data_IF_422596433273
#
_entry.id   IF_422596433273
#
_cell.length_a   1.000
_cell.length_b   1.000
_cell.length_c   1.000
_cell.angle_alpha   90.00
_cell.angle_beta   90.00
_cell.angle_gamma   90.00
#
_symmetry.space_group_name_H-M   'P 1'
#
loop_
_entity.id
_entity.type
_entity.pdbx_description
1 polymer ?
#
# COMPACT_ATOMS: atom_id res chain seq x y z
N UNK A 1 -38.57 63.21 14.53
CA UNK A 1 -38.44 62.43 13.84
C UNK A 1 -36.68 62.83 13.08
N UNK A 2 -35.48 62.52 14.36
CA UNK A 2 -34.46 62.54 13.86
C UNK A 2 -33.27 61.54 13.94
N UNK A 3 -33.47 60.40 14.07
CA UNK A 3 -32.52 59.65 14.27
C UNK A 3 -31.89 58.34 13.34
N UNK A 4 -32.04 59.07 12.34
CA UNK A 4 -31.55 57.32 11.28
C UNK A 4 -31.16 58.15 9.53
N UNK A 5 -29.83 57.94 9.93
CA UNK A 5 -28.91 58.31 8.70
C UNK A 5 -27.34 58.37 9.20
N UNK A 6 -26.69 57.78 10.48
CA UNK A 6 -25.43 58.05 10.91
C UNK A 6 -24.33 56.87 10.84
N UNK A 7 -25.09 55.71 10.63
CA UNK A 7 -24.21 54.42 10.68
C UNK A 7 -23.96 53.85 9.25
N UNK A 8 -24.07 53.83 8.48
CA UNK A 8 -23.80 53.47 7.11
C UNK A 8 -22.82 54.02 6.24
N UNK A 9 -21.95 54.97 6.69
CA UNK A 9 -21.06 55.17 5.82
C UNK A 9 -18.98 54.85 6.47
N UNK A 10 -19.02 53.30 6.89
CA UNK A 10 -17.61 53.35 7.40
C UNK A 10 -17.04 51.25 6.57
N UNK A 11 -17.53 51.40 6.05
CA UNK A 11 -17.30 50.08 5.17
C UNK A 11 -16.90 50.07 3.66
N UNK A 12 -16.66 51.22 3.32
CA UNK A 12 -15.83 51.26 2.34
C UNK A 12 -14.74 50.55 2.26
N UNK A 13 -14.48 49.56 1.89
CA UNK A 13 -13.69 48.40 2.60
C UNK A 13 -12.05 48.27 1.94
N UNK A 14 -11.18 47.89 2.93
CA UNK A 14 -9.90 47.85 2.66
C UNK A 14 -8.86 47.63 1.54
N UNK A 15 -9.89 47.03 0.86
CA UNK A 15 -9.91 46.39 -0.75
C UNK A 15 -9.31 47.44 -1.78
N UNK A 16 -9.78 48.55 -1.64
CA UNK A 16 -9.57 49.61 -2.70
C UNK A 16 -8.37 49.90 -2.38
N UNK A 17 -7.53 49.88 -1.97
CA UNK A 17 -6.35 51.44 -1.91
C UNK A 17 -4.98 50.82 -1.45
N UNK A 18 -4.62 49.14 -1.89
CA UNK A 18 -3.61 48.73 -2.31
C UNK A 18 -3.07 48.50 -3.48
N UNK A 19 -1.63 48.99 -3.74
CA UNK A 19 -1.24 49.04 -4.91
C UNK A 19 -1.25 47.86 -5.96
N UNK A 20 -1.55 48.03 -7.28
CA UNK A 20 -1.50 45.90 -7.72
C UNK A 20 -0.77 45.24 -7.67
N UNK A 21 0.91 45.85 -7.12
CA UNK A 21 2.19 45.17 -6.97
C UNK A 21 1.79 44.36 -5.56
N UNK A 22 1.12 44.89 -4.70
CA UNK A 22 0.79 43.94 -3.13
C UNK A 22 0.44 42.52 -3.91
N UNK A 23 -0.86 42.61 -4.56
CA UNK A 23 -1.90 41.70 -4.78
C UNK A 23 -0.89 40.53 -6.17
N UNK A 24 0.13 41.25 -6.82
CA UNK A 24 1.04 40.13 -7.45
C UNK A 24 1.96 39.50 -6.34
N UNK A 25 3.16 39.91 -5.09
CA UNK A 25 3.33 39.89 -3.93
C UNK A 25 2.63 38.65 -3.36
N UNK A 26 0.75 38.77 -3.09
CA UNK A 26 0.50 38.22 -2.32
C UNK A 26 0.18 36.63 -2.96
N UNK A 27 -0.35 36.73 -4.52
CA UNK A 27 -0.20 36.30 -5.60
C UNK A 27 0.97 35.05 -5.70
N UNK A 28 2.02 36.01 -5.77
CA UNK A 28 3.33 34.72 -5.70
C UNK A 28 3.51 33.91 -4.57
N UNK A 29 3.23 34.58 -3.37
CA UNK A 29 3.41 33.78 -2.18
C UNK A 29 3.10 32.74 -1.65
N UNK A 30 1.36 32.65 -2.24
CA UNK A 30 0.38 32.12 -2.29
C UNK A 30 1.01 30.89 -3.05
N UNK A 31 1.14 31.17 -4.60
CA UNK A 31 1.48 29.78 -4.98
C UNK A 31 3.08 29.06 -4.46
N UNK A 32 3.84 30.04 -4.36
CA UNK A 32 5.15 29.47 -3.56
C UNK A 32 4.84 28.73 -2.26
N UNK A 33 3.85 28.97 -1.54
CA UNK A 33 3.46 28.26 -0.40
C UNK A 33 2.75 26.42 -0.22
N UNK A 34 1.73 27.22 -1.99
CA UNK A 34 1.11 26.06 -1.92
C UNK A 34 2.17 24.93 -2.63
N UNK A 35 2.89 25.39 -3.79
CA UNK A 35 4.45 24.49 -4.36
C UNK A 35 4.81 24.13 -3.37
N UNK A 36 5.19 24.82 -2.28
CA UNK A 36 6.02 23.64 -1.07
C UNK A 36 5.35 23.19 -0.65
N UNK A 37 3.74 23.07 0.36
CA UNK A 37 2.85 21.96 0.94
C UNK A 37 2.79 20.95 0.25
N UNK A 38 2.56 20.95 -1.52
CA UNK A 38 2.32 19.92 -2.16
C UNK A 38 3.52 18.97 -2.23
N UNK A 39 4.75 19.64 -2.33
CA UNK A 39 6.04 19.13 -2.33
C UNK A 39 6.82 18.32 -1.63
N UNK A 40 5.92 19.17 -0.34
CA UNK A 40 6.70 18.58 1.11
C UNK A 40 5.91 16.82 1.81
N UNK A 41 4.40 17.32 1.08
CA UNK A 41 3.15 15.73 1.16
C UNK A 41 3.71 14.63 0.14
N UNK A 42 4.04 14.98 -0.87
CA UNK A 42 4.93 14.33 -2.12
C UNK A 42 6.12 13.20 -1.34
N UNK A 43 6.94 13.91 -1.37
CA UNK A 43 8.13 13.52 -0.35
C UNK A 43 7.66 12.82 0.61
N UNK A 44 6.81 13.06 1.61
CA UNK A 44 6.56 12.28 2.74
C UNK A 44 5.93 10.73 2.16
N UNK A 45 4.98 11.06 1.43
CA UNK A 45 4.30 9.87 1.03
C UNK A 45 5.31 8.98 0.44
N UNK A 46 6.16 9.77 -0.32
CA UNK A 46 7.05 8.84 -1.45
C UNK A 46 8.23 7.95 -0.24
N UNK A 47 8.30 9.18 0.77
CA UNK A 47 9.29 8.44 1.84
C UNK A 47 8.81 6.95 2.44
N UNK A 48 7.61 7.25 2.88
CA UNK A 48 6.88 6.28 3.50
C UNK A 48 6.46 4.99 2.67
N UNK A 49 6.89 4.94 1.53
CA UNK A 49 6.32 3.81 0.53
C UNK A 49 7.43 3.15 0.34
N UNK A 50 8.86 4.02 0.07
CA UNK A 50 10.09 3.28 0.14
C UNK A 50 10.57 2.75 1.27
N UNK A 51 9.87 3.48 2.65
CA UNK A 51 10.20 2.76 3.57
C UNK A 51 9.53 1.50 4.28
N UNK A 52 8.27 1.32 3.54
CA UNK A 52 7.10 0.01 3.34
C UNK A 52 7.89 -0.94 2.21
N UNK A 53 8.29 -1.00 1.14
CA UNK A 53 8.90 -1.67 0.63
C UNK A 53 10.35 -2.15 1.15
N UNK A 54 11.22 -1.18 1.44
CA UNK A 54 12.10 -2.19 2.52
C UNK A 54 11.89 -2.87 3.74
N UNK A 55 10.98 -2.51 4.41
CA UNK A 55 10.36 -3.33 5.34
C UNK A 55 9.83 -5.00 4.97
N UNK A 56 9.20 -4.41 3.67
CA UNK A 56 8.57 -5.84 3.00
C UNK A 56 9.51 -6.47 1.88
N UNK A 57 10.70 -5.66 2.27
CA UNK A 57 11.69 -6.83 0.82
C UNK A 57 12.06 -8.00 2.12
N UNK A 58 11.23 -9.41 1.82
CA UNK A 58 11.98 -10.61 2.37
C UNK A 58 12.96 -10.94 1.24
N UNK A 59 13.94 -11.29 1.96
CA UNK A 59 14.87 -12.13 1.28
C UNK A 59 14.56 -13.93 1.79
N UNK A 60 14.71 -14.35 0.96
CA UNK A 60 14.75 -16.14 1.40
C UNK A 60 15.23 -16.95 0.33
N UNK A 61 15.78 -18.63 1.28
CA UNK A 61 15.80 -19.34 -0.28
C UNK A 61 14.35 -19.34 -1.44
N UNK A 62 14.00 -19.09 -2.46
CA UNK A 62 12.84 -19.79 -3.31
C UNK A 62 12.10 -20.71 -2.69
N UNK A 63 10.91 -20.77 -2.94
CA UNK A 63 10.17 -22.03 -2.10
C UNK A 63 10.10 -23.17 -3.08
N UNK A 64 9.66 -24.05 -2.71
CA UNK A 64 9.33 -25.41 -3.87
C UNK A 64 8.57 -25.47 -4.62
N UNK A 65 8.08 -25.44 -5.73
CA UNK A 65 7.19 -25.00 -7.05
C UNK A 65 6.95 -26.59 -7.10
N UNK A 66 5.42 -26.48 -7.45
CA UNK A 66 4.57 -27.91 -7.15
C UNK A 66 3.65 -27.25 -8.69
N UNK A 67 3.05 -28.63 -9.10
CA UNK A 67 2.12 -28.13 -9.91
C UNK A 67 0.62 -28.09 -9.09
N UNK A 68 -0.51 -27.63 -10.06
CA UNK A 68 -2.06 -27.49 -9.45
C UNK A 68 -1.85 -28.50 -9.06
N UNK A 69 -2.14 -30.11 -9.79
CA UNK A 69 -2.60 -31.48 -9.70
C UNK A 69 -2.36 -31.64 -8.38
N UNK A 70 -1.14 -31.47 -7.55
CA UNK A 70 -0.38 -31.66 -6.72
C UNK A 70 -0.91 -30.94 -5.33
N UNK A 71 -0.92 -29.22 -5.80
CA UNK A 71 -1.77 -28.74 -4.78
C UNK A 71 -3.18 -28.95 -4.38
N UNK A 72 -3.66 -29.30 -5.33
CA UNK A 72 -5.47 -30.23 -5.26
C UNK A 72 -4.95 -31.64 -4.30
N UNK A 73 -4.76 -32.21 -4.81
CA UNK A 73 -4.65 -33.88 -4.19
C UNK A 73 -3.63 -33.65 -2.60
N UNK A 74 -2.82 -32.59 -2.72
CA UNK A 74 -2.32 -32.37 -0.94
C UNK A 74 -3.36 -32.71 0.28
N UNK A 75 -2.64 -31.74 1.16
CA UNK A 75 -3.12 -31.90 2.56
C UNK A 75 -4.71 -31.57 2.87
N UNK A 76 -5.67 -33.15 3.96
CA UNK A 76 -6.60 -32.73 3.64
C UNK A 76 -7.59 -31.48 4.02
N UNK A 77 -6.66 -30.80 4.62
CA UNK A 77 -7.53 -29.53 5.32
C UNK A 77 -8.05 -28.19 3.99
N UNK A 78 -8.67 -28.19 4.63
CA UNK A 78 -9.85 -27.01 4.06
C UNK A 78 -9.17 -25.89 3.30
N UNK A 79 -9.43 -26.07 1.88
CA UNK A 79 -8.89 -24.43 1.01
C UNK A 79 -9.36 -23.33 1.65
N UNK A 80 -8.41 -22.15 2.32
CA UNK A 80 -9.24 -21.02 1.98
C UNK A 80 -8.81 -19.94 0.97
N UNK A 81 -9.43 -19.60 0.17
CA UNK A 81 -9.18 -18.46 -0.60
C UNK A 81 -9.41 -16.94 -0.02
N UNK A 82 -8.49 -16.34 -0.74
CA UNK A 82 -8.92 -14.53 -0.10
C UNK A 82 -8.02 -14.05 -1.69
N UNK A 83 -8.99 -12.72 -2.09
CA UNK A 83 -8.36 -12.09 -2.83
C UNK A 83 -7.94 -10.85 -2.54
N UNK A 84 -6.79 -10.42 -2.87
CA UNK A 84 -6.36 -9.10 -2.76
C UNK A 84 -5.82 -8.40 -4.07
N UNK A 85 -6.01 -7.06 -4.92
CA UNK A 85 -5.58 -6.54 -5.94
C UNK A 85 -5.65 -7.13 -7.02
N UNK A 86 -6.75 -8.16 -7.12
CA UNK A 86 -7.23 -9.07 -8.47
C UNK A 86 -6.30 -10.08 -8.28
N UNK A 87 -5.42 -10.31 -7.62
CA UNK A 87 -4.56 -11.48 -7.33
C UNK A 87 -5.42 -12.85 -6.51
N UNK A 88 -5.69 -14.13 -6.71
CA UNK A 88 -6.46 -15.32 -5.84
C UNK A 88 -5.01 -15.40 -4.92
N UNK A 89 -4.99 -15.60 -3.76
CA UNK A 89 -4.09 -16.55 -2.92
C UNK A 89 -5.07 -17.58 -2.52
N UNK A 90 -5.10 -19.09 -2.74
CA UNK A 90 -5.24 -20.53 -1.53
C UNK A 90 -4.25 -20.67 -1.51
N UNK A 91 -4.80 -21.51 0.13
CA UNK A 91 -3.79 -21.42 0.82
C UNK A 91 -4.46 -22.48 1.66
N UNK A 92 -4.10 -23.53 2.83
CA UNK A 92 -4.34 -24.75 4.03
C UNK A 92 -4.54 -24.37 4.69
N UNK A 93 -3.20 -23.21 5.64
CA UNK A 93 -3.62 -22.99 6.66
C UNK A 93 -2.65 -21.68 6.55
N UNK A 94 -1.93 -21.22 8.26
CA UNK A 94 -1.62 -20.01 8.81
C UNK A 94 -2.49 -18.75 8.95
N UNK A 95 -1.87 -17.81 8.92
CA UNK A 95 -2.30 -16.53 8.94
C UNK A 95 -1.53 -15.81 7.62
N UNK A 96 -2.48 -14.55 7.37
CA UNK A 96 -1.57 -14.00 6.03
C UNK A 96 -1.56 -12.24 6.74
N UNK A 97 -0.83 -11.64 5.94
CA UNK A 97 -0.71 -10.15 6.17
C UNK A 97 -0.43 -9.60 5.07
N UNK A 98 -1.22 -9.03 4.13
CA UNK A 98 -0.44 -8.63 3.09
C UNK A 98 -0.29 -6.90 3.29
N UNK A 99 0.27 -6.38 2.22
CA UNK A 99 0.92 -4.86 1.78
C UNK A 99 1.39 -4.67 0.33
N UNK A 100 0.51 -3.24 -0.10
CA UNK A 100 0.58 -2.80 -1.73
C UNK A 100 1.73 -2.19 -1.28
N UNK A 101 2.71 -2.67 -2.44
CA UNK A 101 4.12 -2.35 -2.33
C UNK A 101 4.15 -1.55 -3.83
N UNK A 102 4.50 -0.63 -3.61
CA UNK A 102 4.05 0.61 -4.95
C UNK A 102 5.64 0.49 -5.40
N UNK A 103 5.53 0.34 -6.85
CA UNK A 103 6.39 0.70 -7.41
C UNK A 103 7.18 1.63 -8.04
N UNK A 104 8.87 1.69 -8.68
CA UNK A 104 9.10 3.00 -8.75
C UNK A 104 9.40 3.66 -7.66
N UNK A 105 9.69 3.28 -6.65
CA UNK A 105 10.07 3.46 -5.14
C UNK A 105 8.89 4.74 -4.48
N UNK A 106 8.15 4.39 -4.66
CA UNK A 106 6.91 4.78 -4.27
C UNK A 106 6.24 6.34 -5.64
N UNK A 107 6.97 6.27 -6.48
CA UNK A 107 6.53 7.50 -7.43
C UNK A 107 5.79 7.30 -7.96
N UNK A 108 5.26 5.63 -8.12
CA UNK A 108 4.09 4.91 -9.47
C UNK A 108 2.61 5.39 -8.32
N UNK A 109 1.74 5.02 -9.18
CA UNK A 109 0.61 4.49 -8.23
C UNK A 109 0.17 3.27 -8.33
N UNK A 110 0.82 2.41 -9.46
CA UNK A 110 0.99 1.13 -9.65
C UNK A 110 1.73 0.18 -8.53
N UNK A 111 0.94 -0.68 -7.87
CA UNK A 111 1.78 -1.69 -6.58
C UNK A 111 1.68 -3.26 -7.36
N UNK A 112 2.34 -3.46 -5.97
CA UNK A 112 2.05 -5.44 -6.30
C UNK A 112 1.71 -5.96 -5.04
N UNK A 113 0.98 -7.21 -5.01
CA UNK A 113 0.96 -7.47 -3.66
C UNK A 113 2.26 -8.15 -3.14
N UNK A 114 2.14 -8.14 -1.62
CA UNK A 114 3.01 -9.17 -1.19
C UNK A 114 2.93 -9.45 0.07
N UNK A 115 2.26 -10.77 0.28
CA UNK A 115 1.63 -11.20 1.21
C UNK A 115 2.61 -12.12 2.10
N UNK A 116 2.42 -12.11 3.36
CA UNK A 116 3.42 -13.02 4.08
C UNK A 116 2.35 -13.73 4.97
N UNK A 117 2.95 -15.30 5.27
CA UNK A 117 2.28 -16.13 5.65
C UNK A 117 2.69 -16.75 6.53
N UNK A 118 2.65 -17.20 8.04
CA UNK A 118 3.09 -17.39 9.56
C UNK A 118 3.56 -19.29 8.83
N UNK A 119 2.17 -19.82 8.36
CA UNK A 119 2.57 -21.46 8.01
C UNK A 119 1.61 -21.87 7.17
N UNK A 120 1.78 -21.74 5.60
CA UNK A 120 0.37 -21.85 4.60
C UNK A 120 0.78 -23.31 4.25
N UNK A 121 1.73 -24.51 4.96
CA UNK A 121 1.51 -25.46 4.62
C UNK A 121 1.90 -25.85 2.52
N UNK A 122 0.70 -25.40 1.77
CA UNK A 122 1.09 -25.24 0.56
C UNK A 122 -0.05 -24.03 -0.13
N UNK A 123 0.89 -23.30 -0.78
CA UNK A 123 0.09 -22.29 -1.44
C UNK A 123 -0.09 -22.15 -3.27
N UNK A 124 -1.20 -21.42 -3.48
CA UNK A 124 -1.62 -21.23 -4.83
C UNK A 124 -1.94 -19.79 -5.21
N UNK A 125 -1.51 -19.31 -6.35
CA UNK A 125 -1.39 -17.99 -6.72
C UNK A 125 -1.95 -17.90 -8.22
N UNK A 126 -2.37 -16.89 -8.21
CA UNK A 126 -3.86 -16.83 -9.08
C UNK A 126 -3.61 -15.65 -9.55
N UNK A 127 -2.90 -14.94 -10.73
CA UNK A 127 -2.80 -13.39 -11.37
C UNK A 127 -3.85 -13.83 -12.66
N UNK A 128 -3.56 -12.05 -13.31
CA UNK A 128 -3.45 -12.30 -14.52
C UNK A 128 -2.61 -12.81 -15.85
N UNK A 129 -1.48 -13.23 -15.14
CA UNK A 129 -0.42 -13.79 -16.06
C UNK A 129 -0.58 -15.51 -16.12
N UNK A 130 -1.39 -15.80 -14.92
CA UNK A 130 -1.15 -17.38 -14.84
C UNK A 130 -1.64 -17.63 -13.02
N UNK A 131 -1.00 -19.21 -13.28
CA UNK A 131 -1.01 -19.60 -11.89
C UNK A 131 0.17 -20.10 -10.84
N UNK A 132 0.66 -19.95 -10.18
CA UNK A 132 1.84 -21.09 -9.50
C UNK A 132 1.37 -21.11 -7.94
N UNK A 133 1.62 -22.40 -8.12
CA UNK A 133 1.81 -23.79 -6.77
C UNK A 133 2.92 -23.58 -6.14
N UNK A 134 2.98 -23.82 -4.95
CA UNK A 134 4.35 -23.54 -3.96
C UNK A 134 4.03 -24.64 -2.80
N UNK A 135 4.97 -25.09 -2.85
CA UNK A 135 5.18 -26.16 -1.35
C UNK A 135 6.41 -25.55 -0.18
N UNK A 136 5.23 -24.79 0.67
CA UNK A 136 6.66 -24.16 1.62
C UNK A 136 6.83 -25.48 2.62
N UNK A 137 5.99 -26.10 3.01
CA UNK A 137 6.00 -27.21 3.83
C UNK A 137 5.23 -26.73 5.35
N UNK A 138 5.02 -28.03 6.24
CA UNK A 138 4.32 -27.34 7.20
C UNK A 138 5.48 -26.99 8.52
N UNK A 139 4.72 -26.14 9.04
CA UNK A 139 5.28 -25.08 10.06
C UNK A 139 6.38 -24.02 9.62
N UNK A 140 6.37 -23.68 7.91
CA UNK A 140 7.55 -23.11 7.72
C UNK A 140 6.61 -21.37 7.16
N UNK A 141 7.42 -20.31 7.54
CA UNK A 141 6.76 -19.10 6.75
C UNK A 141 7.29 -19.44 5.58
N UNK A 142 6.63 -18.39 4.82
CA UNK A 142 6.34 -18.13 3.56
C UNK A 142 6.18 -16.46 2.79
N UNK A 143 6.98 -15.88 2.30
CA UNK A 143 6.75 -14.55 1.77
C UNK A 143 6.34 -14.88 -0.16
N UNK A 144 4.81 -13.90 -0.44
CA UNK A 144 4.64 -13.78 -1.86
C UNK A 144 4.89 -12.73 -1.92
N UNK A 145 5.25 -12.34 -3.16
CA UNK A 145 5.05 -10.82 -4.19
C UNK A 145 4.40 -11.58 -5.55
N UNK A 146 3.57 -10.52 -6.11
CA UNK A 146 3.26 -10.53 -7.04
C UNK A 146 3.55 -9.61 -8.29
N UNK A 147 4.95 -9.24 -8.12
CA UNK A 147 5.51 -8.22 -8.96
C UNK A 147 5.37 -8.47 -10.29
N UNK A 148 5.62 -7.83 -10.94
CA UNK A 148 5.15 -8.26 -13.02
C UNK A 148 3.83 -8.96 -12.84
N UNK A 149 2.62 -9.52 -12.43
CA UNK A 149 1.90 -10.06 -12.71
C UNK A 149 2.29 -11.66 -12.11
N UNK A 150 3.33 -11.82 -11.74
CA UNK A 150 4.37 -12.87 -11.34
C UNK A 150 4.28 -13.51 -10.11
N UNK A 151 4.17 -14.50 -9.93
CA UNK A 151 4.21 -14.80 -8.18
C UNK A 151 5.50 -15.77 -7.76
N UNK A 152 6.19 -14.64 -6.51
CA UNK A 152 7.46 -15.03 -6.30
C UNK A 152 7.37 -15.63 -4.91
N UNK A 153 7.56 -17.00 -4.45
CA UNK A 153 8.02 -17.10 -3.09
C UNK A 153 9.19 -17.48 -2.19
N UNK A 154 9.03 -17.08 -1.84
CA UNK A 154 10.68 -17.64 -0.40
C UNK A 154 10.00 -17.91 0.60
N UNK A 155 10.73 -18.86 1.47
CA UNK A 155 10.77 -19.38 2.51
C UNK A 155 11.05 -18.82 3.81
N UNK A 156 11.01 -17.37 3.91
CA UNK A 156 10.94 -16.24 4.94
C UNK A 156 9.88 -15.76 5.08
N UNK A 157 9.30 -14.59 6.35
CA UNK A 157 8.76 -14.00 6.45
C UNK A 157 9.02 -13.34 7.81
N UNK A 158 8.28 -12.35 8.18
CA UNK A 158 8.57 -11.80 9.32
C UNK A 158 7.97 -12.03 10.00
N UNK A 159 6.50 -11.48 9.73
CA UNK A 159 5.47 -11.70 10.97
C UNK A 159 5.54 -13.50 11.65
N UNK A 160 5.29 -13.15 12.54
CA UNK A 160 5.34 -14.65 13.53
C UNK A 160 3.49 -14.94 14.23
N UNK A 161 3.62 -15.86 14.45
CA UNK A 161 2.15 -15.99 14.65
C UNK A 161 1.51 -15.97 16.03
N UNK A 162 2.35 -15.75 16.47
CA UNK A 162 2.14 -15.41 18.19
C UNK A 162 1.79 -13.74 17.92
N UNK A 163 2.10 -12.80 16.96
CA UNK A 163 1.84 -11.54 16.84
C UNK A 163 0.50 -11.54 16.16
N UNK A 164 -0.08 -12.39 15.09
CA UNK A 164 -1.15 -12.44 14.54
C UNK A 164 -2.44 -12.43 15.26
N UNK A 165 -2.01 -13.72 16.15
CA UNK A 165 -2.89 -14.29 17.35
C UNK A 165 -3.24 -13.19 17.92
N UNK A 166 -2.63 -12.16 18.84
CA UNK A 166 -2.60 -11.00 19.24
C UNK A 166 -3.36 -10.06 19.18
N UNK A 167 -3.20 -9.80 17.56
CA UNK A 167 -3.90 -8.97 16.44
C UNK A 167 -5.97 -9.22 16.39
N UNK A 168 -6.12 -10.06 16.69
CA UNK A 168 -7.50 -10.58 16.59
C UNK A 168 -8.78 -10.74 17.49
#
# INVERSE_FOLDING_TARGET
MVVSARRAARRRGLWGRLPWWVWVVVAVAGVALGAWGLTDRYLTIQRTRIADAKAWAIAGPPCPRITEAEFLDGSRKPIRTFDYDEVTFLRRDGHVDCAPIYDDGGRSTRFHAVCQFTNPESLQVRTKAGEWAFRPGPGKPATVSTANDEARCVMAAKITRAEMEARR
#
